data_IF_403047665853
#
_entry.id   IF_403047665853
#
_cell.length_a   1.000
_cell.length_b   1.000
_cell.length_c   1.000
_cell.angle_alpha   90.00
_cell.angle_beta   90.00
_cell.angle_gamma   90.00
#
_symmetry.space_group_name_H-M   'P 1'
#
loop_
_entity.id
_entity.type
_entity.pdbx_description
1 polymer ?
#
# COMPACT_ATOMS: atom_id res chain seq x y z
N UNK A 1 71.43 -2.43 22.23
CA UNK A 1 69.65 -2.22 22.25
C UNK A 1 70.28 -4.01 23.69
N UNK A 2 69.35 -3.90 24.52
CA UNK A 2 69.06 -4.87 26.04
C UNK A 2 68.28 -5.82 25.43
N UNK A 3 69.01 -7.19 26.17
CA UNK A 3 68.30 -8.15 25.48
C UNK A 3 66.85 -8.71 26.53
N UNK A 4 66.43 -7.73 27.84
CA UNK A 4 65.79 -7.55 28.26
C UNK A 4 64.14 -6.40 27.39
N UNK A 5 64.74 -5.67 26.75
CA UNK A 5 64.20 -4.74 25.66
C UNK A 5 63.71 -5.11 24.63
N UNK A 6 64.30 -6.60 23.97
CA UNK A 6 63.82 -7.32 22.62
C UNK A 6 62.85 -8.02 23.65
N UNK A 7 63.29 -9.18 24.43
CA UNK A 7 61.77 -9.71 25.01
C UNK A 7 60.88 -8.72 25.67
N UNK A 8 60.18 -7.73 25.82
CA UNK A 8 59.62 -6.61 26.54
C UNK A 8 58.71 -6.57 25.08
N UNK A 9 59.69 -6.23 23.62
CA UNK A 9 58.86 -5.93 22.46
C UNK A 9 58.07 -6.98 22.11
N UNK A 10 58.75 -8.42 22.21
CA UNK A 10 57.90 -9.76 21.44
C UNK A 10 56.95 -9.70 22.46
N UNK A 11 56.83 -9.22 23.41
CA UNK A 11 55.79 -10.03 24.05
C UNK A 11 54.52 -9.04 24.21
N UNK A 12 54.76 -7.14 24.15
CA UNK A 12 53.72 -6.61 23.73
C UNK A 12 53.30 -6.95 22.07
N UNK A 13 53.96 -7.32 21.40
CA UNK A 13 53.71 -8.02 19.88
C UNK A 13 52.82 -9.08 20.11
N UNK A 14 53.11 -10.23 20.84
CA UNK A 14 52.13 -10.94 20.84
C UNK A 14 51.25 -10.44 21.70
N UNK A 15 50.92 -9.87 22.64
CA UNK A 15 49.66 -9.61 23.28
C UNK A 15 49.04 -9.14 21.95
N UNK A 16 49.29 -7.88 21.40
CA UNK A 16 48.43 -7.27 20.49
C UNK A 16 48.12 -8.27 19.24
N UNK A 17 48.63 -9.26 18.83
CA UNK A 17 48.32 -9.94 18.17
C UNK A 17 47.52 -11.14 18.64
N UNK A 18 47.69 -11.68 19.45
CA UNK A 18 46.50 -12.50 20.48
C UNK A 18 45.02 -11.41 20.30
N UNK A 19 45.22 -10.43 21.04
CA UNK A 19 43.60 -9.27 21.29
C UNK A 19 43.32 -9.23 19.79
N UNK A 20 44.35 -8.80 18.59
CA UNK A 20 43.17 -9.10 17.00
C UNK A 20 42.73 -10.03 17.23
N UNK A 21 43.12 -11.00 17.43
CA UNK A 21 42.69 -12.41 16.75
C UNK A 21 41.43 -12.85 17.65
N UNK A 22 41.60 -12.65 18.76
CA UNK A 22 40.62 -12.71 19.89
C UNK A 22 39.22 -11.57 19.12
N UNK A 23 39.28 -9.90 18.69
CA UNK A 23 38.46 -9.57 18.10
C UNK A 23 37.73 -9.94 16.95
N UNK A 24 38.78 -10.46 16.08
CA UNK A 24 38.28 -11.08 14.82
C UNK A 24 37.31 -11.97 14.44
N UNK A 25 37.67 -12.81 15.70
CA UNK A 25 36.89 -14.32 15.88
C UNK A 25 35.88 -13.70 16.63
N UNK A 26 35.45 -12.82 17.39
CA UNK A 26 34.19 -12.63 17.87
C UNK A 26 33.54 -11.79 17.38
N UNK A 27 33.94 -10.71 16.20
CA UNK A 27 33.24 -10.39 15.08
C UNK A 27 32.59 -10.90 13.94
N UNK A 28 33.25 -12.21 13.97
CA UNK A 28 33.11 -13.01 12.49
C UNK A 28 31.60 -13.64 13.53
N UNK A 29 32.21 -14.29 14.62
CA UNK A 29 30.24 -15.17 15.54
C UNK A 29 29.74 -13.86 15.56
N UNK A 30 29.73 -12.63 16.22
CA UNK A 30 28.68 -11.96 15.88
C UNK A 30 27.98 -11.21 14.66
N UNK A 31 28.89 -11.14 13.49
CA UNK A 31 28.04 -11.20 12.25
C UNK A 31 27.73 -12.12 11.95
N UNK A 32 27.74 -13.65 11.65
CA UNK A 32 27.33 -15.01 11.68
C UNK A 32 25.82 -14.80 12.41
N UNK A 33 25.44 -14.56 13.49
CA UNK A 33 24.59 -14.50 14.43
C UNK A 33 23.44 -13.26 14.20
N UNK A 34 24.31 -12.27 13.83
CA UNK A 34 23.30 -11.22 13.51
C UNK A 34 22.87 -11.56 11.65
N UNK A 35 23.11 -12.11 10.76
CA UNK A 35 23.09 -12.84 9.87
C UNK A 35 21.71 -14.03 9.62
N UNK A 36 22.17 -14.57 10.96
CA UNK A 36 21.44 -16.06 11.02
C UNK A 36 20.08 -14.78 11.91
N UNK A 37 20.08 -14.05 12.46
CA UNK A 37 18.97 -13.72 13.19
C UNK A 37 18.07 -12.65 12.17
N UNK A 38 18.71 -11.78 11.20
CA UNK A 38 18.20 -11.17 10.43
C UNK A 38 17.63 -11.86 9.02
N UNK A 39 17.85 -13.27 8.64
CA UNK A 39 17.39 -14.41 7.93
C UNK A 39 16.14 -15.12 8.45
N UNK A 40 15.99 -15.27 10.36
CA UNK A 40 15.05 -15.72 10.65
C UNK A 40 13.64 -14.70 10.34
N UNK A 41 14.15 -13.39 10.95
CA UNK A 41 13.15 -12.23 11.01
C UNK A 41 12.62 -11.98 9.70
N UNK A 42 13.29 -12.36 8.53
CA UNK A 42 13.03 -12.31 7.22
C UNK A 42 11.68 -13.13 6.63
N UNK A 43 11.72 -14.56 7.17
CA UNK A 43 10.95 -15.80 7.03
C UNK A 43 10.01 -15.44 7.55
N UNK A 44 9.99 -14.73 9.59
CA UNK A 44 8.91 -14.44 9.85
C UNK A 44 8.37 -13.44 9.48
N UNK A 45 8.61 -12.57 8.82
CA UNK A 45 7.55 -11.00 8.44
C UNK A 45 7.33 -11.83 6.69
N UNK A 46 7.66 -13.08 6.16
CA UNK A 46 6.91 -12.87 5.14
C UNK A 46 5.80 -14.10 5.62
N UNK A 47 6.24 -15.04 6.49
CA UNK A 47 4.71 -15.30 6.94
C UNK A 47 3.24 -14.80 7.24
N UNK A 48 3.95 -13.46 7.94
CA UNK A 48 2.98 -12.33 8.59
C UNK A 48 2.19 -12.06 7.20
N UNK A 49 2.77 -11.85 6.59
CA UNK A 49 2.42 -10.74 5.46
C UNK A 49 1.75 -12.08 4.13
N UNK A 50 1.92 -13.26 4.15
CA UNK A 50 1.31 -14.19 3.31
C UNK A 50 -0.30 -14.48 4.51
N UNK A 51 -0.53 -14.46 5.12
CA UNK A 51 -1.19 -14.88 6.79
C UNK A 51 -2.02 -13.74 6.47
N UNK A 52 -1.86 -12.44 6.67
CA UNK A 52 -2.39 -11.08 6.25
C UNK A 52 -3.26 -10.56 5.02
N UNK A 53 -2.35 -11.63 3.72
CA UNK A 53 -2.79 -11.01 2.28
C UNK A 53 -4.35 -12.01 2.58
N UNK A 54 -3.70 -13.01 2.56
CA UNK A 54 -4.92 -14.08 2.88
C UNK A 54 -6.12 -13.47 3.62
N UNK A 55 -5.83 -13.34 4.91
CA UNK A 55 -7.14 -13.00 5.73
C UNK A 55 -7.67 -11.70 4.87
N UNK A 56 -7.19 -10.65 4.36
CA UNK A 56 -7.72 -9.19 4.02
C UNK A 56 -8.73 -8.93 2.84
N UNK A 57 -8.69 -10.69 2.38
CA UNK A 57 -9.90 -10.62 1.87
C UNK A 57 -11.18 -10.75 2.07
N UNK A 58 -11.30 -10.47 3.22
CA UNK A 58 -12.90 -11.12 3.57
C UNK A 58 -13.52 -9.80 4.12
N UNK A 59 -13.07 -8.67 4.60
CA UNK A 59 -14.07 -7.13 4.69
C UNK A 59 -13.99 -6.09 3.84
N UNK A 60 -14.58 -6.37 2.71
CA UNK A 60 -14.58 -5.56 1.38
C UNK A 60 -15.66 -4.69 2.06
N UNK A 61 -16.74 -5.21 2.37
CA UNK A 61 -18.30 -4.66 2.51
C UNK A 61 -17.90 -3.14 3.76
N UNK A 62 -17.37 -2.98 4.79
CA UNK A 62 -16.73 -2.07 5.58
C UNK A 62 -16.33 -0.44 4.50
N UNK A 63 -16.29 -1.09 3.51
CA UNK A 63 -15.27 0.03 3.17
C UNK A 63 -16.10 1.24 2.58
N UNK A 64 -17.23 0.92 2.27
CA UNK A 64 -18.39 2.55 1.91
C UNK A 64 -18.00 1.95 0.23
N UNK A 65 -17.75 1.38 -0.61
CA UNK A 65 -17.31 0.83 -1.69
C UNK A 65 -18.87 1.06 -2.70
N UNK A 66 -18.90 1.48 -3.80
CA UNK A 66 -20.06 2.28 -4.87
C UNK A 66 -19.61 1.55 -5.92
N UNK A 67 -20.50 1.08 -6.56
CA UNK A 67 -20.51 1.25 -8.14
C UNK A 67 -20.91 2.12 -9.02
N UNK A 68 -20.55 2.43 -10.08
CA UNK A 68 -21.00 4.05 -11.01
C UNK A 68 -21.60 3.01 -12.22
N UNK A 69 -22.47 3.59 -12.78
CA UNK A 69 -23.40 2.97 -13.57
C UNK A 69 -23.64 4.49 -14.91
N UNK A 70 -23.68 3.82 -16.13
CA UNK A 70 -24.02 4.91 -17.15
C UNK A 70 -25.20 5.06 -17.27
N UNK A 71 -26.08 4.27 -16.97
CA UNK A 71 -27.74 4.08 -16.97
C UNK A 71 -28.39 4.11 -15.10
N UNK A 72 -29.36 4.76 -15.47
CA UNK A 72 -30.17 4.56 -14.51
C UNK A 72 -31.08 3.23 -14.22
N UNK A 73 -30.71 2.31 -14.67
CA UNK A 73 -31.01 0.85 -14.98
C UNK A 73 -30.09 0.18 -13.86
N UNK A 74 -28.56 0.61 -14.01
CA UNK A 74 -27.83 -0.61 -13.43
C UNK A 74 -27.07 -1.40 -14.63
N UNK A 75 -27.14 -1.21 -15.60
CA UNK A 75 -26.73 -2.09 -16.80
C UNK A 75 -25.40 -2.05 -17.26
N UNK A 76 -25.09 -1.05 -17.46
CA UNK A 76 -23.72 -0.76 -17.61
C UNK A 76 -22.73 -0.15 -16.81
N UNK A 77 -22.12 -0.80 -15.80
CA UNK A 77 -21.23 -0.49 -15.20
C UNK A 77 -19.90 0.16 -15.71
N UNK A 78 -19.22 1.37 -15.13
CA UNK A 78 -18.49 2.20 -15.67
C UNK A 78 -17.11 2.05 -14.82
N UNK A 79 -17.10 2.33 -13.41
CA UNK A 79 -15.92 2.33 -12.33
C UNK A 79 -16.38 2.02 -10.72
N UNK A 80 -16.17 1.82 -9.98
CA UNK A 80 -16.52 1.96 -8.55
C UNK A 80 -15.46 3.20 -8.16
N UNK A 81 -15.61 3.08 -6.59
CA UNK A 81 -15.23 4.15 -5.80
C UNK A 81 -15.61 4.23 -4.23
N UNK A 82 -15.39 5.28 -3.81
CA UNK A 82 -15.63 5.45 -2.27
C UNK A 82 -16.83 5.94 -1.80
N UNK A 83 -17.66 6.36 -1.70
CA UNK A 83 -18.97 6.85 -1.15
C UNK A 83 -18.97 7.68 -0.07
N UNK A 84 -19.03 8.50 0.29
CA UNK A 84 -19.42 9.39 1.81
C UNK A 84 -20.15 10.48 1.46
N UNK A 85 -20.97 10.50 2.50
CA UNK A 85 -21.10 12.34 2.95
C UNK A 85 -22.07 12.42 1.62
N UNK A 86 -22.71 12.08 0.48
CA UNK A 86 -23.01 12.30 -0.90
C UNK A 86 -22.40 12.49 -1.90
N UNK A 87 -20.77 12.54 -1.49
CA UNK A 87 -19.96 12.70 -2.45
C UNK A 87 -19.51 10.92 -3.23
N UNK A 88 -18.99 10.82 -3.99
CA UNK A 88 -18.38 9.47 -4.62
C UNK A 88 -17.22 9.77 -4.87
N UNK A 89 -16.19 9.04 -4.59
CA UNK A 89 -14.37 9.60 -5.31
C UNK A 89 -14.09 8.49 -5.56
N UNK A 90 -13.76 8.38 -6.95
CA UNK A 90 -13.13 7.75 -7.86
C UNK A 90 -12.29 7.89 -9.00
N UNK A 91 -11.59 7.30 -9.44
CA UNK A 91 -10.02 7.62 -10.54
C UNK A 91 -10.72 7.79 -12.13
N UNK A 92 -10.22 8.75 -12.60
CA UNK A 92 -10.70 8.89 -13.88
C UNK A 92 -10.26 7.99 -14.80
N UNK A 93 -11.21 6.72 -15.43
CA UNK A 93 -11.15 6.20 -16.46
C UNK A 93 -10.73 6.46 -17.99
N UNK A 94 -11.03 8.01 -18.32
CA UNK A 94 -11.27 8.61 -19.74
C UNK A 94 -11.35 9.94 -19.67
N UNK A 95 -10.47 10.52 -20.48
CA UNK A 95 -10.65 11.60 -20.69
C UNK A 95 -11.49 12.48 -20.87
N UNK A 96 -12.81 12.20 -21.03
CA UNK A 96 -14.36 12.84 -21.18
C UNK A 96 -15.19 12.27 -20.60
N UNK A 97 -14.99 12.12 -19.12
CA UNK A 97 -15.96 12.06 -18.13
C UNK A 97 -17.37 11.88 -18.06
N UNK A 98 -18.32 11.35 -17.59
CA UNK A 98 -19.95 11.83 -18.12
C UNK A 98 -20.05 13.01 -17.07
N UNK A 99 -21.22 13.79 -17.81
CA UNK A 99 -21.90 14.64 -16.52
C UNK A 99 -22.10 13.94 -15.40
N UNK A 100 -22.95 13.40 -15.55
CA UNK A 100 -23.76 12.36 -14.44
C UNK A 100 -23.84 10.80 -14.87
N UNK A 101 -23.62 10.63 -13.35
CA UNK A 101 -23.52 8.75 -12.94
C UNK A 101 -24.59 8.66 -11.76
N UNK A 102 -25.11 7.33 -11.73
CA UNK A 102 -26.00 6.42 -11.14
C UNK A 102 -24.99 5.50 -10.42
N UNK A 103 -24.76 5.82 -8.78
CA UNK A 103 -23.96 4.83 -7.85
C UNK A 103 -25.21 4.23 -7.33
N UNK A 104 -24.31 2.76 -6.70
CA UNK A 104 -25.33 2.32 -5.78
C UNK A 104 -24.17 1.30 -4.55
N UNK A 105 -24.37 1.06 -3.55
CA UNK A 105 -23.57 0.56 -2.86
C UNK A 105 -23.19 -1.06 -3.18
N UNK A 106 -22.02 -1.40 -3.21
CA UNK A 106 -21.20 -2.67 -4.11
C UNK A 106 -22.13 -3.67 -3.50
N UNK A 107 -22.28 -5.06 -4.33
CA UNK A 107 -23.35 -6.38 -4.05
C UNK A 107 -25.16 -5.42 -3.49
N UNK A 108 -25.58 -4.41 -4.01
CA UNK A 108 -26.78 -4.04 -3.07
C UNK A 108 -27.87 -3.75 -4.28
N UNK A 109 -28.81 -4.20 -4.04
CA UNK A 109 -29.73 -3.81 -4.75
C UNK A 109 -30.48 -2.40 -4.15
N UNK A 110 -30.31 -1.86 -3.67
CA UNK A 110 -30.86 -0.35 -3.25
C UNK A 110 -30.85 0.56 -4.61
N UNK A 111 -31.59 1.45 -4.70
CA UNK A 111 -32.04 2.42 -5.96
C UNK A 111 -30.76 2.99 -5.86
N UNK A 112 -30.72 3.59 -7.35
CA UNK A 112 -29.37 4.18 -7.63
C UNK A 112 -29.45 5.47 -7.86
N UNK A 113 -28.71 5.86 -7.07
CA UNK A 113 -28.27 7.41 -6.88
C UNK A 113 -27.92 8.32 -8.06
N UNK A 114 -28.31 9.45 -8.51
CA UNK A 114 -28.00 10.24 -9.78
C UNK A 114 -27.18 10.99 -8.50
N UNK A 115 -25.59 11.52 -9.06
CA UNK A 115 -24.60 11.99 -8.77
C UNK A 115 -23.90 13.46 -10.16
N UNK A 116 -23.43 14.43 -9.81
CA UNK A 116 -23.10 14.92 -11.07
C UNK A 116 -21.47 15.40 -10.69
N UNK A 117 -20.61 15.22 -11.89
CA UNK A 117 -19.68 15.61 -11.69
C UNK A 117 -19.61 17.17 -10.95
N UNK A 118 -18.47 16.90 -10.27
CA UNK A 118 -17.87 18.04 -9.64
C UNK A 118 -16.70 18.23 -9.46
N UNK A 119 -15.78 17.68 -9.36
CA UNK A 119 -14.28 17.83 -10.00
C UNK A 119 -13.78 17.16 -11.14
N UNK A 120 -13.55 17.69 -12.29
CA UNK A 120 -12.65 16.99 -13.40
C UNK A 120 -11.12 17.40 -13.71
N UNK A 121 -10.55 16.59 -13.25
CA UNK A 121 -9.11 16.72 -13.48
C UNK A 121 -8.50 17.26 -14.98
N UNK A 122 -9.12 16.18 -15.88
CA UNK A 122 -8.75 16.43 -17.36
C UNK A 122 -7.79 15.59 -17.68
N UNK A 123 -7.02 14.76 -17.17
CA UNK A 123 -6.24 13.37 -16.44
C UNK A 123 -6.52 12.03 -16.34
N UNK A 124 -6.29 11.21 -17.35
CA UNK A 124 -6.77 10.34 -16.86
C UNK A 124 -5.78 9.39 -15.57
N UNK A 125 -6.64 8.36 -15.09
CA UNK A 125 -6.07 8.24 -13.71
C UNK A 125 -5.86 8.98 -12.36
N UNK A 126 -6.44 10.42 -12.55
CA UNK A 126 -6.78 11.42 -11.86
C UNK A 126 -7.93 11.18 -11.05
N UNK A 127 -7.94 11.78 -9.42
CA UNK A 127 -8.83 11.75 -8.74
C UNK A 127 -10.20 12.64 -9.34
N UNK A 128 -11.24 11.83 -9.28
CA UNK A 128 -12.80 12.37 -9.92
C UNK A 128 -13.90 11.86 -8.70
N UNK A 129 -14.15 13.62 -8.88
CA UNK A 129 -15.69 13.71 -8.00
C UNK A 129 -16.95 13.73 -8.43
N UNK A 130 -17.77 12.81 -7.84
CA UNK A 130 -19.22 12.89 -8.13
C UNK A 130 -19.93 13.32 -6.83
N UNK A 131 -20.86 14.61 -7.42
CA UNK A 131 -22.06 14.88 -6.07
C UNK A 131 -23.31 15.20 -5.91
N UNK A 132 -24.13 14.56 -5.10
CA UNK A 132 -25.43 15.06 -5.34
C UNK A 132 -25.91 16.59 -5.73
N UNK A 133 -25.69 16.76 -4.82
CA UNK A 133 -25.78 18.72 -5.31
C UNK A 133 -24.45 20.05 -5.07
N UNK A 134 -23.15 19.08 -4.88
CA UNK A 134 -21.92 19.77 -4.98
C UNK A 134 -21.49 20.89 -4.01
N UNK A 135 -22.17 20.33 -3.21
CA UNK A 135 -21.85 21.50 -1.97
C UNK A 135 -20.85 20.99 -0.72
N UNK A 136 -20.98 19.75 -0.59
CA UNK A 136 -20.73 19.20 0.36
C UNK A 136 -18.95 18.81 0.18
N UNK A 137 -18.21 19.27 1.31
CA UNK A 137 -17.13 18.90 1.26
C UNK A 137 -16.70 17.55 1.15
N UNK A 138 -16.08 16.76 0.29
CA UNK A 138 -15.35 15.64 0.81
C UNK A 138 -14.42 15.53 1.79
N UNK A 139 -15.16 14.24 2.93
CA UNK A 139 -14.51 13.76 4.07
C UNK A 139 -13.35 12.95 3.81
N UNK A 140 -11.84 13.87 3.48
CA UNK A 140 -10.80 13.33 3.25
C UNK A 140 -9.98 12.47 4.60
N UNK A 141 -8.78 11.92 4.70
CA UNK A 141 -8.17 11.48 5.62
C UNK A 141 -6.59 12.17 5.21
N UNK A 142 -6.29 12.72 7.00
CA UNK A 142 -4.91 13.33 6.80
C UNK A 142 -4.07 12.45 7.34
N UNK A 143 -2.99 12.45 6.56
CA UNK A 143 -2.18 11.68 6.40
C UNK A 143 -0.77 12.53 6.68
N UNK A 144 -0.19 12.53 8.17
CA UNK A 144 1.04 13.46 8.34
C UNK A 144 2.53 12.86 8.21
N UNK A 145 2.87 13.88 7.72
CA UNK A 145 4.28 13.59 6.81
C UNK A 145 5.26 12.46 7.34
N UNK A 146 4.86 12.41 9.26
CA UNK A 146 5.81 11.74 9.86
C UNK A 146 4.63 10.67 10.86
N UNK A 147 5.52 9.32 10.57
CA UNK A 147 4.31 8.50 11.27
C UNK A 147 4.50 7.18 10.30
N UNK A 148 3.08 6.15 10.96
CA UNK A 148 3.23 4.56 10.69
C UNK A 148 1.84 4.33 10.97
N UNK A 149 1.47 3.91 9.67
CA UNK A 149 0.05 4.20 9.01
C UNK A 149 -0.11 2.64 8.81
N UNK A 150 -1.45 2.15 8.83
CA UNK A 150 -1.96 0.86 7.84
C UNK A 150 -3.04 1.42 7.04
N UNK A 151 -2.69 1.37 5.92
CA UNK A 151 -3.56 1.98 5.04
C UNK A 151 -4.16 0.43 4.19
N UNK A 152 -5.16 0.73 3.52
CA UNK A 152 -6.23 -0.08 2.40
C UNK A 152 -6.26 0.48 1.19
N UNK A 153 -5.09 0.02 0.06
CA UNK A 153 -5.72 0.10 -1.71
C UNK A 153 -6.63 -0.29 -2.08
N UNK A 154 -7.14 0.26 -2.58
CA UNK A 154 -8.80 -0.45 -3.41
C UNK A 154 -7.90 -0.42 -4.58
N UNK A 155 -8.53 -1.22 -5.70
CA UNK A 155 -8.02 -1.47 -7.00
C UNK A 155 -9.55 -1.75 -7.57
N UNK A 156 -10.14 -1.17 -9.02
CA UNK A 156 -11.16 -2.02 -9.39
C UNK A 156 -10.07 -1.82 -11.15
N UNK A 157 -10.55 -2.88 -11.45
CA UNK A 157 -10.50 -3.68 -12.86
C UNK A 157 -11.84 -3.73 -13.28
N UNK A 158 -12.36 -3.31 -14.58
CA UNK A 158 -13.42 -3.99 -15.34
C UNK A 158 -12.69 -5.17 -16.06
N UNK A 159 -13.67 -6.04 -15.96
CA UNK A 159 -13.55 -7.55 -16.62
C UNK A 159 -14.60 -7.99 -17.49
N UNK A 160 -14.72 -8.46 -18.32
CA UNK A 160 -16.06 -8.85 -19.19
C UNK A 160 -17.37 -8.09 -18.91
N UNK A 161 -17.49 -6.88 -18.94
CA UNK A 161 -18.80 -6.28 -18.03
C UNK A 161 -18.61 -5.85 -16.86
N UNK A 162 -17.96 -6.60 -16.00
CA UNK A 162 -17.96 -6.94 -14.73
C UNK A 162 -17.03 -6.12 -14.11
N UNK A 163 -17.05 -5.36 -12.98
CA UNK A 163 -16.33 -4.83 -12.13
C UNK A 163 -15.92 -5.43 -10.75
N UNK A 164 -14.62 -5.96 -11.35
CA UNK A 164 -13.72 -6.20 -9.55
C UNK A 164 -12.94 -5.63 -8.73
N UNK A 165 -13.26 -5.89 -7.93
CA UNK A 165 -12.92 -4.74 -6.75
C UNK A 165 -11.87 -5.82 -6.11
N UNK A 166 -10.46 -5.60 -5.70
CA UNK A 166 -9.48 -5.80 -4.63
C UNK A 166 -9.20 -4.84 -3.58
N UNK A 167 -8.89 -5.23 -2.57
CA UNK A 167 -8.36 -4.78 -1.25
C UNK A 167 -7.09 -5.43 -1.17
N UNK A 168 -6.30 -4.36 -0.74
CA UNK A 168 -4.83 -4.97 -0.47
C UNK A 168 -4.22 -4.13 0.76
N UNK A 169 -3.68 -4.82 1.56
CA UNK A 169 -2.88 -4.20 2.69
C UNK A 169 -1.79 -2.90 1.97
N UNK A 170 -1.55 -1.80 2.54
CA UNK A 170 -0.95 -0.97 2.38
C UNK A 170 0.02 -0.04 3.50
N UNK A 171 1.25 -0.29 3.46
CA UNK A 171 1.97 0.41 4.95
C UNK A 171 2.21 1.84 4.35
N UNK A 172 2.21 3.29 5.32
CA UNK A 172 2.89 4.07 4.98
C UNK A 172 3.81 4.23 6.04
N UNK A 173 5.10 5.07 5.79
CA UNK A 173 5.80 5.18 6.98
C UNK A 173 6.72 6.68 5.78
N UNK A 174 6.95 7.58 6.72
CA UNK A 174 7.41 8.44 6.44
C UNK A 174 7.44 8.92 5.09
N UNK A 175 6.25 9.19 4.68
CA UNK A 175 5.99 9.92 3.45
C UNK A 175 6.21 8.70 2.48
N UNK A 176 6.69 7.40 2.87
CA UNK A 176 6.32 6.50 1.51
C UNK A 176 5.46 5.29 1.52
N UNK A 177 4.48 5.54 1.16
CA UNK A 177 3.54 4.56 0.58
C UNK A 177 4.35 2.81 -0.22
N UNK A 178 4.20 1.53 1.19
CA UNK A 178 4.35 0.66 0.33
C UNK A 178 3.14 -0.44 0.64
N UNK A 179 3.06 -1.15 -0.55
CA UNK A 179 2.06 -1.73 -0.96
C UNK A 179 2.21 -3.34 -0.18
N UNK A 180 1.68 -4.09 1.00
CA UNK A 180 2.30 -5.14 1.65
C UNK A 180 2.48 -6.48 0.74
N UNK A 181 2.17 -6.47 -0.54
CA UNK A 181 2.18 -7.40 -1.55
C UNK A 181 4.27 -6.96 -2.45
N UNK A 182 4.11 -5.74 -2.88
CA UNK A 182 5.35 -5.41 -3.05
C UNK A 182 6.40 -5.80 -2.16
N UNK A 183 6.27 -5.14 -0.69
CA UNK A 183 7.04 -5.93 0.12
C UNK A 183 7.29 -7.30 0.07
N UNK A 184 6.28 -8.32 -0.30
CA UNK A 184 6.33 -9.42 0.16
C UNK A 184 7.30 -10.37 -1.18
N UNK A 185 6.88 -9.82 -2.10
CA UNK A 185 7.73 -10.17 -3.02
C UNK A 185 9.49 -9.51 -3.26
N UNK A 186 9.75 -8.47 -2.88
CA UNK A 186 10.86 -7.60 -2.25
C UNK A 186 11.41 -8.76 -1.30
N UNK A 187 10.57 -9.16 -0.37
CA UNK A 187 11.21 -9.83 0.69
C UNK A 187 11.66 -11.26 0.12
N UNK A 188 10.82 -12.08 -0.25
CA UNK A 188 10.60 -13.41 -1.21
C UNK A 188 12.05 -13.46 -2.11
N UNK A 189 12.19 -12.32 -2.56
CA UNK A 189 13.86 -12.14 -3.93
C UNK A 189 14.95 -12.11 -2.91
N UNK A 190 14.92 -10.99 -1.75
CA UNK A 190 16.17 -11.18 -0.96
C UNK A 190 16.52 -12.58 -0.37
N UNK A 191 15.46 -13.00 0.18
CA UNK A 191 15.65 -14.75 0.92
C UNK A 191 15.79 -15.52 -0.10
N UNK A 192 15.95 -15.60 -1.76
CA UNK A 192 16.24 -16.47 -2.63
C UNK A 192 15.07 -17.48 -2.75
N UNK A 193 14.06 -17.17 -2.28
CA UNK A 193 12.61 -17.81 -3.01
C UNK A 193 11.90 -17.28 -3.64
N UNK A 194 12.49 -17.62 -5.05
CA UNK A 194 12.06 -17.05 -6.54
C UNK A 194 10.58 -17.72 -6.64
N UNK A 195 9.92 -17.92 -5.71
CA UNK A 195 8.23 -18.65 -6.28
C UNK A 195 7.43 -17.16 -6.14
N UNK A 196 7.22 -16.87 -7.77
CA UNK A 196 6.26 -15.77 -8.01
C UNK A 196 5.11 -16.27 -7.21
N UNK A 197 4.16 -15.45 -6.84
CA UNK A 197 3.07 -16.18 -6.15
C UNK A 197 1.83 -15.16 -7.60
N UNK A 198 0.98 -16.13 -7.53
CA UNK A 198 -0.26 -15.83 -8.29
C UNK A 198 -0.99 -15.20 -7.70
N UNK A 199 -0.38 -14.59 -6.30
CA UNK A 199 -1.78 -13.23 -5.95
C UNK A 199 -1.97 -12.71 -6.77
N UNK A 200 -2.92 -11.61 -7.08
CA UNK A 200 -3.47 -11.00 -8.14
C UNK A 200 -2.68 -9.56 -7.64
N UNK A 201 -1.57 -9.02 -8.09
CA UNK A 201 -1.14 -7.71 -7.52
C UNK A 201 -2.31 -6.97 -7.94
N UNK A 202 -2.49 -5.27 -7.28
CA UNK A 202 -3.78 -4.82 -7.98
C UNK A 202 -3.42 -4.05 -9.38
N UNK A 203 -3.88 -4.53 -10.48
CA UNK A 203 -3.72 -4.52 -11.24
C UNK A 203 -3.65 -2.95 -12.15
N UNK A 204 -4.02 -2.10 -11.28
CA UNK A 204 -4.26 -0.72 -11.74
C UNK A 204 -3.72 -0.14 -10.98
N UNK A 205 -3.98 1.54 -10.92
CA UNK A 205 -4.07 2.82 -9.69
C UNK A 205 -5.02 2.00 -8.57
N UNK A 206 -4.76 2.68 -7.66
CA UNK A 206 -5.76 2.38 -6.09
C UNK A 206 -5.87 3.54 -5.10
N UNK A 207 -7.03 3.69 -5.00
CA UNK A 207 -7.24 4.49 -4.21
C UNK A 207 -7.25 3.86 -2.55
N UNK A 208 -6.18 4.80 -1.64
CA UNK A 208 -5.79 4.37 -0.79
C UNK A 208 -6.72 4.63 0.60
N UNK A 209 -7.11 3.88 1.35
CA UNK A 209 -7.84 4.27 2.44
C UNK A 209 -6.96 4.61 3.85
N UNK A 210 -7.48 5.62 4.66
CA UNK A 210 -6.63 5.22 6.29
C UNK A 210 -8.71 4.95 6.88
N UNK A 211 -7.98 3.94 8.13
CA UNK A 211 -8.76 3.48 8.79
C UNK A 211 -9.01 4.51 10.27
N UNK A 212 -10.36 5.27 10.41
CA UNK A 212 -10.36 6.16 11.44
C UNK A 212 -11.49 5.78 12.66
N UNK A 213 -11.72 6.82 13.34
CA UNK A 213 -13.17 6.63 13.88
C UNK A 213 -14.42 6.74 13.93
N UNK A 214 -14.30 7.74 12.38
CA UNK A 214 -15.56 7.71 11.87
C UNK A 214 -15.77 6.53 10.45
N UNK A 215 -14.96 5.65 10.61
CA UNK A 215 -14.71 4.69 9.57
C UNK A 215 -13.24 5.23 8.54
N UNK A 216 -13.46 4.19 7.22
CA UNK A 216 -12.01 4.10 6.03
C UNK A 216 -12.58 5.36 5.29
N UNK A 217 -11.50 6.95 5.46
CA UNK A 217 -11.23 8.11 4.72
C UNK A 217 -10.46 7.70 3.65
N UNK A 218 -10.48 8.01 2.83
CA UNK A 218 -9.57 8.26 1.29
C UNK A 218 -8.73 9.54 1.72
N UNK A 219 -7.15 9.11 1.61
CA UNK A 219 -6.31 9.81 1.89
C UNK A 219 -5.07 10.03 0.21
N UNK A 220 -5.58 9.30 -0.88
CA UNK A 220 -4.52 9.77 -1.68
C UNK A 220 -4.92 8.51 -2.74
N UNK A 221 -4.22 8.82 -4.15
CA UNK A 221 -4.56 7.81 -5.18
C UNK A 221 -3.11 7.38 -5.17
N UNK A 222 -2.63 6.00 -5.72
CA UNK A 222 -1.62 4.87 -5.78
C UNK A 222 -1.49 5.00 -7.25
N UNK A 223 -0.76 6.03 -7.84
CA UNK A 223 -0.05 5.37 -9.35
C UNK A 223 0.81 4.32 -9.42
N UNK A 224 0.39 3.17 -9.69
CA UNK A 224 1.20 1.70 -9.85
C UNK A 224 2.70 1.83 -10.56
N UNK A 225 2.06 2.19 -11.81
CA UNK A 225 3.64 2.66 -12.80
C UNK A 225 4.40 3.31 -11.81
N UNK A 226 4.30 4.68 -11.87
CA UNK A 226 5.29 5.85 -10.97
C UNK A 226 5.48 5.18 -9.41
N UNK A 227 4.72 4.24 -9.23
CA UNK A 227 4.94 3.91 -7.24
C UNK A 227 5.09 5.34 -6.83
N UNK A 228 4.09 6.24 -7.17
CA UNK A 228 3.79 7.44 -6.59
C UNK A 228 1.98 7.60 -6.03
N UNK A 229 2.46 8.33 -4.91
CA UNK A 229 0.84 8.57 -4.45
C UNK A 229 0.43 10.31 -4.66
N UNK A 230 -0.63 10.16 -4.99
CA UNK A 230 -1.22 12.02 -5.22
C UNK A 230 -1.99 12.16 -4.09
N UNK A 231 -1.81 12.60 -3.13
CA UNK A 231 -2.31 13.16 -1.89
C UNK A 231 -3.72 13.83 -2.40
N UNK A 232 -4.58 13.54 -1.59
CA UNK A 232 -5.82 14.46 -2.01
C UNK A 232 -6.01 15.77 -1.30
N UNK A 233 -5.12 15.95 -0.07
CA UNK A 233 -5.01 17.36 0.57
C UNK A 233 -4.53 18.59 -0.32
N UNK A 234 -3.49 17.70 -1.25
CA UNK A 234 -3.04 18.48 -2.57
C UNK A 234 -3.56 18.92 -3.73
N UNK A 235 -5.10 18.20 -4.05
CA UNK A 235 -5.81 18.22 -5.31
C UNK A 235 -6.76 19.50 -4.81
#
# INVERSE_FOLDING_TARGET
MDKRTILFSILVFATLFLVNIYFDHEFEEKKRQWELTQGVKKKQEIKLLEAELSSSSENVEDLGLYTAFADDKGENPLTAGVFKDESFLTISWTANLPDTLYVRPQNSEETLKPLKLTFDPKAIDAPTVYQHNGKTPILIGNLPDIGNFELQAITFESKNKRLDTQASPAEYHDGLVTLAKDRLETLKKESGQSQTIETAAPKGDAILLMKTDVGYLPVGIYNRTEKHVTYLEDV
#
